data_IF_337405991310
#
_entry.id   IF_337405991310
#
_cell.length_a   1.000
_cell.length_b   1.000
_cell.length_c   1.000
_cell.angle_alpha   90.00
_cell.angle_beta   90.00
_cell.angle_gamma   90.00
#
_symmetry.space_group_name_H-M   'P 1'
#
loop_
_entity.id
_entity.type
_entity.pdbx_description
1 polymer ?
#
# COMPACT_ATOMS: atom_id res chain seq x y z
N UNK A 1 32.55 -7.31 -27.84
CA UNK A 1 30.55 -7.26 -28.26
C UNK A 1 30.19 -6.60 -26.56
N UNK A 2 29.98 -5.30 -26.28
CA UNK A 2 29.05 -5.02 -25.40
C UNK A 2 27.44 -5.35 -25.67
N UNK A 3 26.99 -6.17 -24.98
CA UNK A 3 25.56 -6.48 -25.54
C UNK A 3 25.44 -4.93 -24.66
N UNK A 4 24.94 -4.49 -24.91
CA UNK A 4 23.77 -3.11 -25.26
C UNK A 4 22.44 -3.83 -24.47
N UNK A 5 22.43 -4.10 -23.11
CA UNK A 5 20.63 -4.04 -22.71
C UNK A 5 20.17 -2.84 -22.45
N UNK A 6 19.34 -3.46 -23.75
CA UNK A 6 18.46 -2.39 -24.15
C UNK A 6 17.61 -2.35 -22.54
N UNK A 7 17.96 -1.67 -21.68
CA UNK A 7 16.93 -1.11 -20.57
C UNK A 7 15.76 -0.53 -21.06
N UNK A 8 14.72 -1.39 -21.25
CA UNK A 8 13.76 -0.83 -21.35
C UNK A 8 13.55 0.32 -20.02
N UNK A 9 12.87 1.50 -20.48
CA UNK A 9 13.00 2.86 -19.63
C UNK A 9 11.61 2.19 -19.28
N UNK A 10 11.27 1.98 -17.99
CA UNK A 10 9.56 1.52 -17.51
C UNK A 10 9.74 2.90 -17.18
N UNK A 11 7.79 3.47 -17.83
CA UNK A 11 7.73 4.58 -17.60
C UNK A 11 6.39 4.56 -17.23
N UNK A 12 6.02 5.73 -16.16
CA UNK A 12 4.69 5.59 -15.54
C UNK A 12 3.78 6.17 -16.14
N UNK A 13 2.90 6.27 -15.86
CA UNK A 13 1.67 7.14 -16.79
C UNK A 13 1.55 8.42 -15.98
N UNK A 14 1.93 9.90 -16.66
CA UNK A 14 2.54 11.20 -16.31
C UNK A 14 1.15 11.63 -16.67
N UNK A 15 0.08 12.47 -15.68
CA UNK A 15 -0.08 13.36 -16.26
C UNK A 15 0.63 14.89 -15.38
N UNK A 16 0.91 15.96 -16.50
CA UNK A 16 1.75 17.00 -16.04
C UNK A 16 0.74 18.09 -15.77
N UNK A 17 1.29 19.41 -15.31
CA UNK A 17 1.18 20.57 -15.16
C UNK A 17 0.09 20.81 -13.75
N UNK A 18 -0.34 19.69 -13.04
CA UNK A 18 -1.93 20.01 -12.08
C UNK A 18 -1.21 21.34 -10.85
N UNK A 19 -2.43 21.64 -10.90
CA UNK A 19 -1.86 23.00 -9.86
C UNK A 19 -1.53 22.14 -8.31
N UNK A 20 -1.15 22.45 -7.20
CA UNK A 20 -1.06 22.49 -6.09
C UNK A 20 -2.22 23.33 -5.22
N UNK A 21 -3.18 22.40 -4.71
CA UNK A 21 -3.78 23.88 -4.24
C UNK A 21 -4.15 23.73 -2.32
N UNK A 22 -3.32 22.71 -1.64
CA UNK A 22 -3.05 22.87 -0.34
C UNK A 22 -1.93 21.35 -0.11
N UNK A 23 -0.86 21.88 0.45
CA UNK A 23 -0.05 20.89 1.15
C UNK A 23 -1.00 20.14 2.58
N UNK A 24 -1.28 18.92 2.52
CA UNK A 24 -2.23 18.50 3.52
C UNK A 24 -0.87 18.37 5.00
N UNK A 25 -0.26 17.40 4.53
CA UNK A 25 1.12 16.91 5.25
C UNK A 25 1.92 16.52 4.89
N UNK A 26 3.28 15.86 5.53
CA UNK A 26 4.81 15.59 5.01
C UNK A 26 4.33 14.33 3.47
N UNK A 27 3.25 13.55 3.56
CA UNK A 27 3.12 12.50 2.28
C UNK A 27 2.09 12.83 2.05
N UNK A 28 1.11 14.16 1.84
CA UNK A 28 -0.03 14.45 1.21
C UNK A 28 -0.30 15.59 0.80
N UNK A 29 -0.58 15.85 -0.46
CA UNK A 29 -1.45 16.83 -1.12
C UNK A 29 -3.08 16.77 -1.47
N UNK A 30 -3.27 18.06 -2.18
CA UNK A 30 -4.15 18.37 -2.62
C UNK A 30 -3.88 19.13 -3.76
N UNK A 31 -4.63 18.12 -5.33
CA UNK A 31 -4.22 18.86 -6.45
C UNK A 31 -5.81 19.58 -7.09
N UNK A 32 -5.33 20.46 -8.09
CA UNK A 32 -6.64 20.37 -8.96
C UNK A 32 -6.57 19.74 -10.48
N UNK A 33 -7.32 18.52 -10.52
CA UNK A 33 -7.40 17.31 -11.62
C UNK A 33 -8.99 17.37 -12.25
N UNK A 34 -8.75 17.64 -13.58
CA UNK A 34 -9.97 17.73 -14.53
C UNK A 34 -10.95 18.57 -13.72
N UNK A 35 -10.56 19.36 -13.45
CA UNK A 35 -11.84 20.35 -12.28
C UNK A 35 -12.21 19.94 -10.77
N UNK A 36 -11.45 19.02 -10.51
CA UNK A 36 -11.87 18.65 -9.23
C UNK A 36 -10.43 18.67 -8.61
N UNK A 37 -11.02 18.41 -7.05
CA UNK A 37 -9.76 18.74 -5.93
C UNK A 37 -9.77 17.06 -5.40
N UNK A 38 -8.89 16.82 -6.26
CA UNK A 38 -7.80 15.25 -5.45
C UNK A 38 -7.33 15.60 -4.49
N UNK A 39 -7.34 14.28 -3.32
CA UNK A 39 -5.88 14.20 -2.95
C UNK A 39 -4.90 13.19 -3.59
N UNK A 40 -3.75 13.44 -3.30
CA UNK A 40 -2.46 12.67 -4.00
C UNK A 40 -1.52 12.35 -2.40
N UNK A 41 -2.03 10.68 -2.24
CA UNK A 41 -0.77 10.35 -1.28
C UNK A 41 0.31 9.70 -1.70
N UNK A 42 1.49 10.52 -1.43
CA UNK A 42 2.61 10.00 -2.23
C UNK A 42 2.97 8.92 -2.39
N UNK A 43 3.20 7.68 -3.21
CA UNK A 43 3.47 6.63 -3.15
C UNK A 43 5.09 6.53 -2.26
N UNK A 44 5.07 5.16 -2.15
CA UNK A 44 6.28 4.50 -1.08
C UNK A 44 7.21 5.48 -0.08
N UNK A 45 6.18 6.41 0.25
CA UNK A 45 6.76 7.22 1.53
C UNK A 45 5.99 7.01 2.53
N UNK A 46 6.08 7.42 3.94
CA UNK A 46 5.26 7.17 5.23
C UNK A 46 5.97 8.05 6.47
N UNK A 47 5.52 9.36 6.12
CA UNK A 47 5.86 9.80 7.03
C UNK A 47 5.38 10.44 8.49
N UNK A 48 5.93 10.20 9.12
CA UNK A 48 5.60 10.32 10.67
C UNK A 48 4.20 11.01 10.82
N UNK A 49 3.58 11.05 11.62
CA UNK A 49 2.03 11.88 11.98
C UNK A 49 2.24 13.60 12.52
N UNK A 50 1.29 13.93 11.70
CA UNK A 50 1.73 15.56 12.33
C UNK A 50 0.13 15.89 12.77
N UNK A 51 -0.65 14.79 13.13
CA UNK A 51 -1.74 15.45 13.71
C UNK A 51 -2.59 13.81 14.59
N UNK A 52 -2.94 14.23 15.49
CA UNK A 52 -3.39 13.52 16.80
C UNK A 52 -4.50 12.62 16.29
N UNK A 53 -5.29 12.37 14.95
CA UNK A 53 -6.79 12.09 14.68
C UNK A 53 -6.55 10.58 13.94
N UNK A 54 -5.35 9.70 14.31
CA UNK A 54 -5.04 8.36 13.91
C UNK A 54 -4.15 7.58 15.28
N UNK A 55 -4.20 6.39 15.49
CA UNK A 55 -3.35 5.51 16.46
C UNK A 55 -2.09 5.49 16.21
N UNK A 56 -1.56 6.27 15.58
CA UNK A 56 0.07 6.53 15.28
C UNK A 56 0.12 7.60 16.26
N UNK A 57 1.85 7.91 16.93
CA UNK A 57 2.22 9.07 17.45
C UNK A 57 1.99 10.03 16.71
N UNK A 58 1.90 11.37 17.50
CA UNK A 58 2.30 12.56 16.26
C UNK A 58 4.29 12.82 16.78
N UNK A 59 5.07 13.20 15.99
CA UNK A 59 6.03 13.59 16.52
C UNK A 59 6.62 14.40 15.83
N UNK A 60 7.69 15.05 16.46
CA UNK A 60 8.49 16.45 15.98
C UNK A 60 8.56 16.34 14.43
N UNK A 61 9.36 14.83 14.00
CA UNK A 61 9.89 15.25 12.56
C UNK A 61 8.54 15.31 11.69
N UNK A 62 7.51 14.37 12.08
CA UNK A 62 6.32 14.84 11.51
C UNK A 62 5.83 16.06 11.40
N UNK A 63 5.98 17.38 11.93
CA UNK A 63 5.72 18.18 11.85
C UNK A 63 6.69 19.00 11.00
N UNK A 64 8.05 19.23 11.58
CA UNK A 64 8.98 19.08 10.37
C UNK A 64 8.90 18.90 9.63
N UNK A 65 8.86 17.30 8.93
CA UNK A 65 8.46 17.05 7.61
C UNK A 65 6.84 17.93 7.00
N UNK A 66 6.07 18.36 7.24
CA UNK A 66 5.35 18.90 7.19
C UNK A 66 5.33 20.53 6.61
N UNK A 67 6.32 20.99 7.56
CA UNK A 67 6.43 22.41 7.79
C UNK A 67 7.31 22.36 6.46
N UNK A 68 8.27 21.12 6.18
CA UNK A 68 9.34 21.31 4.92
C UNK A 68 8.52 21.31 3.52
N UNK A 69 7.39 20.05 3.62
CA UNK A 69 6.44 20.09 2.32
C UNK A 69 6.02 20.93 2.03
N UNK A 70 5.66 22.40 2.78
CA UNK A 70 5.01 23.45 2.79
C UNK A 70 5.99 24.32 1.97
N UNK A 71 7.38 24.45 2.59
CA UNK A 71 8.03 25.45 2.38
C UNK A 71 8.44 24.78 0.67
N UNK A 72 8.70 23.11 0.35
CA UNK A 72 9.14 22.89 -0.79
C UNK A 72 7.64 23.34 -1.96
N UNK A 73 6.56 22.98 -1.69
CA UNK A 73 5.35 23.49 -2.79
C UNK A 73 5.05 24.85 -3.14
N UNK A 74 5.64 25.53 -1.99
CA UNK A 74 5.50 27.03 -1.90
C UNK A 74 6.57 28.17 -2.96
N UNK A 75 5.77 28.50 -3.69
CA UNK A 75 6.91 29.08 -4.49
C UNK A 75 7.24 30.90 -3.84
N UNK A 76 8.39 31.45 -4.27
CA UNK A 76 9.15 32.90 -4.40
C UNK A 76 7.92 33.72 -4.21
N UNK A 77 7.06 33.55 -5.10
CA UNK A 77 5.61 34.75 -4.80
C UNK A 77 4.36 34.50 -3.85
N UNK A 78 4.47 32.66 -2.86
CA UNK A 78 3.79 32.90 -1.89
C UNK A 78 2.72 31.54 -2.64
N UNK A 79 2.69 31.29 -3.81
CA UNK A 79 1.61 30.49 -4.18
C UNK A 79 1.89 29.00 -4.46
N UNK A 80 1.11 28.38 -4.03
CA UNK A 80 1.41 26.97 -4.67
C UNK A 80 1.85 26.38 -5.67
N UNK A 81 3.01 25.94 -6.05
CA UNK A 81 3.97 24.84 -7.41
C UNK A 81 2.20 24.42 -8.46
N UNK A 82 3.39 24.45 -9.36
CA UNK A 82 2.54 23.27 -10.67
C UNK A 82 3.07 22.37 -10.44
N UNK A 83 2.97 20.85 -10.41
CA UNK A 83 3.84 19.83 -10.54
C UNK A 83 2.75 18.24 -11.67
N UNK A 84 3.87 17.79 -11.89
CA UNK A 84 3.65 16.73 -12.58
C UNK A 84 3.36 15.47 -11.48
N UNK A 85 2.24 14.34 -11.35
CA UNK A 85 2.36 13.03 -11.01
C UNK A 85 2.17 11.95 -11.73
N UNK A 86 2.65 10.76 -11.16
CA UNK A 86 2.98 9.78 -12.22
C UNK A 86 2.72 8.65 -11.22
N UNK A 87 1.41 7.41 -12.03
CA UNK A 87 1.21 6.22 -11.37
C UNK A 87 2.53 5.38 -11.19
N UNK A 88 2.56 4.65 -10.76
CA UNK A 88 3.51 3.43 -10.80
C UNK A 88 3.21 2.19 -11.67
N UNK A 89 2.91 2.43 -12.61
CA UNK A 89 2.06 1.92 -14.19
C UNK A 89 2.38 2.50 -15.57
N UNK A 90 1.98 1.11 -16.34
CA UNK A 90 1.54 2.14 -17.72
C UNK A 90 0.27 2.29 -18.20
N UNK A 91 -0.49 1.95 -17.11
CA UNK A 91 -2.11 1.36 -17.48
C UNK A 91 -2.46 2.95 -17.98
N UNK A 92 -3.44 2.88 -19.03
CA UNK A 92 -4.28 4.26 -19.48
C UNK A 92 -4.72 4.95 -17.96
N UNK A 93 -4.44 6.49 -18.67
CA UNK A 93 -4.93 7.62 -17.53
C UNK A 93 -6.21 7.70 -17.03
N UNK A 94 -7.07 6.68 -17.26
CA UNK A 94 -8.60 6.93 -16.92
C UNK A 94 -8.93 5.61 -16.20
N UNK A 95 -7.26 4.63 -16.07
CA UNK A 95 -8.05 3.86 -15.19
C UNK A 95 -6.61 3.80 -14.18
N UNK A 96 -5.89 4.56 -14.69
CA UNK A 96 -5.00 5.14 -13.12
C UNK A 96 -6.08 5.72 -12.16
N UNK A 97 -6.82 6.76 -12.36
CA UNK A 97 -8.04 7.71 -11.82
C UNK A 97 -8.14 7.02 -10.76
N UNK A 98 -9.08 5.56 -11.16
CA UNK A 98 -10.07 4.73 -11.15
C UNK A 98 -9.55 3.98 -10.01
N UNK A 99 -8.22 3.50 -10.53
CA UNK A 99 -8.32 2.23 -9.49
C UNK A 99 -6.49 2.39 -8.73
N UNK A 100 -5.84 3.15 -8.97
CA UNK A 100 -4.82 3.59 -8.21
C UNK A 100 -5.24 4.54 -6.77
N UNK A 101 -5.71 4.04 -5.91
CA UNK A 101 -6.31 5.02 -4.72
C UNK A 101 -5.57 3.74 -3.36
N UNK A 102 -5.64 5.10 -2.34
CA UNK A 102 -5.74 3.73 -1.06
C UNK A 102 -7.21 3.59 -0.32
N UNK A 103 -7.10 3.29 0.75
CA UNK A 103 -8.33 2.92 1.49
C UNK A 103 -9.41 4.10 1.80
N UNK A 104 -8.76 5.14 1.99
CA UNK A 104 -9.38 6.89 2.05
C UNK A 104 -9.99 7.03 0.55
N UNK A 105 -9.39 6.26 -0.40
CA UNK A 105 -9.80 6.95 -1.52
C UNK A 105 -8.75 7.79 -2.40
N UNK A 106 -7.89 8.27 -1.96
CA UNK A 106 -6.61 8.77 -2.86
C UNK A 106 -6.10 8.93 -3.57
N UNK A 107 -5.98 8.91 -4.50
CA UNK A 107 -5.05 8.84 -5.65
C UNK A 107 -3.58 8.75 -4.84
N UNK A 108 -2.64 7.48 -5.57
CA UNK A 108 -1.57 7.17 -5.46
C UNK A 108 -0.39 7.43 -6.13
N UNK A 109 0.05 8.10 -6.11
CA UNK A 109 1.35 8.63 -7.13
C UNK A 109 2.78 8.93 -6.20
N UNK A 110 3.53 8.88 -7.42
CA UNK A 110 5.35 10.11 -7.50
C UNK A 110 4.15 11.22 -7.76
N UNK A 111 5.50 12.32 -7.20
CA UNK A 111 4.94 13.94 -7.27
C UNK A 111 6.39 14.40 -7.87
N UNK A 112 6.32 15.35 -8.78
CA UNK A 112 7.91 15.58 -9.40
C UNK A 112 7.40 16.95 -9.37
N UNK A 113 8.28 17.64 -9.31
CA UNK A 113 8.52 19.53 -9.70
C UNK A 113 9.44 19.94 -9.80
N UNK A 114 9.56 20.55 -11.15
CA UNK A 114 10.37 20.51 -11.78
C UNK A 114 11.33 20.14 -12.55
N UNK A 115 11.18 18.67 -12.58
CA UNK A 115 11.87 17.63 -12.48
C UNK A 115 12.68 16.29 -11.27
N UNK A 116 12.33 17.40 -10.19
CA UNK A 116 12.72 16.50 -9.03
C UNK A 116 11.36 15.52 -8.61
N UNK A 117 11.74 14.21 -8.90
CA UNK A 117 10.74 13.74 -7.62
C UNK A 117 11.02 13.73 -6.04
N UNK A 118 9.92 14.26 -5.81
CA UNK A 118 9.97 14.82 -4.11
C UNK A 118 9.45 13.52 -3.65
N UNK A 119 9.31 12.05 -3.64
CA UNK A 119 9.02 11.44 -3.44
C UNK A 119 10.61 10.76 -2.49
N UNK A 120 11.51 10.56 -3.47
CA UNK A 120 13.15 10.39 -3.82
C UNK A 120 13.87 11.20 -2.64
N UNK A 121 13.26 12.65 -2.58
CA UNK A 121 13.71 13.73 -2.35
C UNK A 121 13.67 13.46 -0.58
N UNK A 122 12.06 12.89 -0.39
CA UNK A 122 11.71 12.75 1.26
C UNK A 122 12.92 11.43 1.88
N UNK A 123 12.70 10.56 1.29
CA UNK A 123 13.70 9.04 1.73
C UNK A 123 14.99 9.65 1.52
N UNK A 124 15.57 10.58 0.52
CA UNK A 124 17.46 10.84 0.77
C UNK A 124 17.52 11.88 2.18
N UNK A 125 16.58 12.63 2.36
CA UNK A 125 16.63 13.24 3.20
C UNK A 125 16.25 13.30 4.81
N UNK A 126 15.98 11.78 4.67
CA UNK A 126 15.18 10.88 5.96
C UNK A 126 14.03 11.55 6.45
N UNK A 127 13.19 12.49 5.78
CA UNK A 127 11.98 12.53 6.11
C UNK A 127 10.88 11.62 6.21
N UNK A 128 11.74 10.60 5.57
CA UNK A 128 10.56 9.31 5.34
C UNK A 128 11.33 7.81 5.20
N UNK A 129 11.27 6.68 5.74
CA UNK A 129 11.76 5.61 5.04
C UNK A 129 11.23 5.24 3.88
N UNK A 130 12.09 4.15 3.14
CA UNK A 130 11.26 3.96 2.04
C UNK A 130 9.89 3.06 2.11
N UNK A 131 9.25 3.23 1.90
CA UNK A 131 7.64 2.70 2.72
C UNK A 131 7.48 1.42 1.77
N UNK A 132 8.17 0.25 1.45
CA UNK A 132 7.86 -1.00 0.98
C UNK A 132 6.68 -1.98 1.35
N UNK A 133 5.66 -1.44 2.09
CA UNK A 133 5.26 -2.85 2.89
C UNK A 133 3.69 -3.12 1.68
N UNK A 134 3.90 -2.27 0.68
CA UNK A 134 2.97 -2.93 -0.17
C UNK A 134 3.39 -3.22 -1.42
N UNK A 135 4.72 -3.80 -1.49
CA UNK A 135 5.68 -4.21 -2.91
C UNK A 135 6.65 -3.27 -2.88
N UNK A 136 7.64 -3.65 -4.25
CA UNK A 136 8.43 -2.50 -4.21
C UNK A 136 7.97 -1.56 -5.55
N UNK A 137 9.02 -0.44 -5.37
CA UNK A 137 8.27 0.54 -7.13
C UNK A 137 8.67 -0.14 -7.86
N UNK A 138 7.88 0.18 -9.27
CA UNK A 138 8.24 -0.32 -10.57
C UNK A 138 9.03 0.35 -11.27
N UNK A 139 8.92 1.66 -10.84
CA UNK A 139 9.88 2.56 -11.35
C UNK A 139 11.18 3.05 -10.96
N UNK A 140 11.12 3.31 -9.94
CA UNK A 140 12.68 3.72 -8.58
C UNK A 140 12.63 2.97 -7.68
N UNK A 141 12.51 1.95 -7.80
CA UNK A 141 13.04 0.78 -6.85
C UNK A 141 14.74 0.95 -6.39
N UNK A 142 15.46 1.26 -7.43
CA UNK A 142 16.68 1.47 -7.03
C UNK A 142 17.40 2.68 -5.91
N UNK A 143 16.48 3.63 -7.12
CA UNK A 143 16.82 4.83 -6.10
C UNK A 143 16.34 5.24 -5.28
N UNK A 144 15.59 5.18 -4.76
CA UNK A 144 14.54 4.94 -3.33
C UNK A 144 15.85 3.68 -2.31
N UNK A 145 16.10 3.21 -2.71
CA UNK A 145 17.20 2.29 -1.61
C UNK A 145 18.60 2.48 -1.79
N UNK A 146 18.86 3.35 -2.84
CA UNK A 146 20.06 4.40 -2.24
C UNK A 146 20.19 5.28 -1.76
N UNK A 147 18.69 6.22 -1.75
CA UNK A 147 18.31 7.18 -1.55
C UNK A 147 18.32 6.22 0.30
N UNK A 148 18.00 5.67 1.04
CA UNK A 148 17.76 5.40 2.10
C UNK A 148 19.01 5.04 2.77
N UNK A 149 19.46 4.02 2.30
CA UNK A 149 20.91 3.95 2.51
C UNK A 149 21.67 5.40 2.64
N UNK A 150 21.50 6.03 2.33
CA UNK A 150 22.26 7.55 2.23
C UNK A 150 21.93 8.22 3.64
N UNK A 151 20.74 8.13 3.72
CA UNK A 151 19.87 8.93 4.65
C UNK A 151 20.06 7.97 6.09
N UNK A 152 20.30 6.68 6.10
CA UNK A 152 20.55 5.71 7.38
C UNK A 152 22.11 5.96 7.24
N UNK A 153 22.93 5.90 6.91
CA UNK A 153 24.39 6.47 6.92
C UNK A 153 24.85 8.01 7.53
N UNK A 154 24.00 8.63 7.02
CA UNK A 154 24.29 9.74 7.67
C UNK A 154 23.43 9.95 8.93
N UNK A 155 22.77 9.10 9.69
CA UNK A 155 21.92 9.28 10.31
C UNK A 155 20.71 10.48 10.63
N UNK A 156 19.68 10.72 9.24
CA UNK A 156 19.23 11.60 9.10
C UNK A 156 17.89 11.48 9.60
N UNK A 157 17.16 12.64 9.77
CA UNK A 157 15.86 12.62 10.11
C UNK A 157 15.11 11.31 11.28
N UNK A 158 14.39 10.57 10.49
CA UNK A 158 13.93 9.23 11.38
C UNK A 158 14.68 8.47 11.54
N UNK A 159 15.92 8.39 10.59
CA UNK A 159 16.97 7.47 11.14
C UNK A 159 18.16 8.57 12.85
N UNK A 160 18.12 9.27 12.50
CA UNK A 160 18.51 10.02 13.93
C UNK A 160 17.81 9.60 15.01
N UNK A 161 18.43 8.80 16.03
CA UNK A 161 18.70 8.16 17.31
C UNK A 161 17.68 9.43 18.29
N UNK A 162 18.68 10.79 18.22
CA UNK A 162 18.35 11.84 18.77
C UNK A 162 17.06 12.42 18.63
N UNK A 163 16.51 12.13 17.49
CA UNK A 163 15.17 12.34 17.33
C UNK A 163 13.89 11.89 17.75
N UNK A 164 12.79 12.43 18.14
CA UNK A 164 12.05 12.18 19.20
C UNK A 164 12.42 11.31 20.68
N UNK A 165 13.62 11.69 21.21
CA UNK A 165 14.31 11.50 22.49
C UNK A 165 13.12 11.35 23.72
N UNK A 166 13.20 10.45 24.04
CA UNK A 166 11.72 10.85 25.47
C UNK A 166 10.48 10.69 25.07
N UNK A 167 10.19 10.46 23.82
CA UNK A 167 8.78 10.79 23.21
C UNK A 167 8.38 9.20 22.45
N UNK A 168 7.09 8.98 22.34
CA UNK A 168 6.95 7.72 21.57
C UNK A 168 7.59 7.91 20.15
N UNK A 169 8.38 7.17 19.55
CA UNK A 169 8.39 6.95 18.07
C UNK A 169 8.50 5.71 17.34
N UNK A 170 8.42 5.40 15.77
CA UNK A 170 8.28 3.98 15.21
C UNK A 170 9.17 3.44 15.50
N UNK A 171 9.10 2.14 15.27
CA UNK A 171 10.40 1.36 15.43
C UNK A 171 10.87 0.58 14.21
N UNK A 172 11.59 1.21 13.59
CA UNK A 172 11.40 1.18 12.22
C UNK A 172 12.51 -0.13 12.02
N UNK A 173 13.53 -0.28 13.00
CA UNK A 173 14.36 -1.58 13.51
C UNK A 173 13.06 -2.99 13.11
N UNK A 174 11.84 -2.70 13.68
CA UNK A 174 10.91 -3.82 13.67
C UNK A 174 10.05 -3.78 12.47
N UNK A 175 9.65 -2.77 11.77
CA UNK A 175 8.97 -2.19 10.53
C UNK A 175 9.83 -2.59 9.51
N UNK A 176 11.06 -2.09 8.95
CA UNK A 176 11.58 -2.45 7.62
C UNK A 176 11.77 -3.62 7.59
N UNK A 177 11.98 -4.51 8.66
CA UNK A 177 12.14 -6.16 7.89
C UNK A 177 11.28 -6.63 7.41
N UNK A 178 9.77 -6.48 8.65
CA UNK A 178 8.84 -6.98 8.13
C UNK A 178 7.69 -6.15 6.31
N UNK A 179 8.47 -4.96 6.61
CA UNK A 179 7.96 -4.08 5.28
C UNK A 179 8.16 -5.21 3.88
N UNK A 180 10.24 -5.57 4.42
CA UNK A 180 10.41 -6.39 3.13
C UNK A 180 9.95 -7.81 3.07
N UNK A 181 9.77 -8.45 4.14
CA UNK A 181 9.23 -9.72 3.97
C UNK A 181 7.33 -9.47 3.07
N UNK A 182 6.85 -8.52 3.71
CA UNK A 182 5.57 -7.99 2.59
C UNK A 182 6.16 -7.40 1.22
N UNK A 183 6.85 -6.89 1.32
CA UNK A 183 7.23 -6.73 -0.03
C UNK A 183 7.95 -7.99 -1.34
N UNK A 184 8.01 -8.99 -0.45
CA UNK A 184 8.86 -9.91 -1.39
C UNK A 184 8.17 -11.13 -1.61
N UNK A 185 7.01 -11.01 -0.68
CA UNK A 185 5.47 -11.50 -1.22
C UNK A 185 4.30 -10.79 -2.18
N UNK A 186 4.31 -9.90 -2.62
CA UNK A 186 3.97 -8.98 -3.74
C UNK A 186 4.64 -9.00 -4.79
N UNK A 187 5.98 -9.24 -4.64
CA UNK A 187 6.57 -9.18 -6.03
C UNK A 187 6.40 -11.03 -6.04
N UNK A 188 6.76 -11.89 -5.56
CA UNK A 188 6.32 -13.41 -5.69
C UNK A 188 4.85 -13.09 -6.54
N UNK A 189 3.75 -12.69 -5.95
CA UNK A 189 2.48 -12.19 -6.80
C UNK A 189 2.47 -11.85 -7.96
N UNK A 190 3.36 -10.65 -7.79
CA UNK A 190 3.77 -10.10 -9.35
C UNK A 190 3.96 -11.23 -10.44
N UNK A 191 5.49 -11.80 -10.00
CA UNK A 191 5.95 -12.87 -10.70
C UNK A 191 5.15 -13.72 -10.80
N UNK A 192 4.55 -14.50 -10.49
CA UNK A 192 4.31 -15.92 -10.18
C UNK A 192 2.32 -15.87 -10.44
N UNK A 193 2.02 -15.03 -9.63
CA UNK A 193 0.35 -14.75 -9.31
C UNK A 193 -0.35 -14.74 -10.76
N UNK A 194 -0.01 -13.38 -11.10
CA UNK A 194 -0.73 -13.03 -12.16
C UNK A 194 -0.75 -13.74 -13.29
N UNK A 195 0.49 -14.47 -13.62
CA UNK A 195 0.36 -15.73 -14.51
C UNK A 195 -0.81 -17.19 -14.08
N UNK A 196 -1.19 -17.23 -13.22
CA UNK A 196 -1.65 -18.06 -12.40
C UNK A 196 -3.20 -17.95 -12.07
N UNK A 197 -3.15 -16.61 -12.81
CA UNK A 197 -4.28 -16.35 -13.14
C UNK A 197 -5.34 -15.79 -11.25
N UNK A 198 -4.28 -15.73 -10.37
CA UNK A 198 -4.78 -14.86 -9.06
C UNK A 198 -5.53 -13.81 -9.14
N UNK A 199 -6.26 -13.39 -8.56
CA UNK A 199 -6.55 -11.79 -8.74
C UNK A 199 -6.27 -10.92 -7.23
N UNK A 200 -5.93 -9.94 -7.44
CA UNK A 200 -6.15 -8.73 -6.88
C UNK A 200 -7.07 -8.13 -5.69
N UNK A 201 -7.67 -7.83 -4.74
CA UNK A 201 -8.68 -8.33 -4.35
C UNK A 201 -9.14 -6.74 -4.76
N UNK A 202 -8.44 -5.76 -4.89
CA UNK A 202 -8.55 -4.44 -5.12
C UNK A 202 -8.58 -4.11 -6.97
N UNK A 203 -7.60 -4.29 -7.34
CA UNK A 203 -7.05 -4.02 -9.02
C UNK A 203 -8.32 -4.96 -9.85
N UNK A 204 -8.28 -6.43 -9.52
CA UNK A 204 -9.38 -7.53 -9.86
C UNK A 204 -10.74 -7.39 -10.03
N UNK A 205 -11.11 -6.63 -8.80
CA UNK A 205 -12.24 -6.61 -8.09
C UNK A 205 -13.88 -6.67 -8.87
N UNK A 206 -13.79 -6.42 -10.27
CA UNK A 206 -15.08 -6.41 -10.99
C UNK A 206 -15.07 -8.41 -11.52
N UNK A 207 -13.59 -8.84 -11.61
CA UNK A 207 -13.82 -9.78 -12.03
C UNK A 207 -14.27 -10.83 -10.81
N UNK A 208 -13.60 -10.38 -9.38
CA UNK A 208 -14.37 -11.46 -8.50
C UNK A 208 -16.10 -11.16 -7.83
N UNK A 209 -16.28 -9.87 -8.55
CA UNK A 209 -17.89 -9.81 -8.43
C UNK A 209 -18.63 -10.68 -9.76
N UNK A 210 -17.90 -10.64 -11.20
CA UNK A 210 -18.22 -11.58 -11.92
C UNK A 210 -18.80 -12.94 -11.72
N UNK A 211 -17.50 -13.18 -11.00
CA UNK A 211 -17.34 -14.75 -10.39
C UNK A 211 -18.36 -14.88 -9.27
N UNK A 212 -18.48 -14.24 -8.55
CA UNK A 212 -19.49 -14.14 -7.11
C UNK A 212 -20.91 -14.29 -7.43
N UNK A 213 -21.12 -13.55 -8.89
CA UNK A 213 -22.51 -13.76 -9.26
C UNK A 213 -22.90 -15.05 -9.63
N UNK A 214 -21.76 -15.93 -10.43
CA UNK A 214 -21.96 -17.29 -10.93
C UNK A 214 -21.35 -18.53 -10.06
N UNK A 215 -20.64 -18.08 -8.63
CA UNK A 215 -20.68 -19.04 -7.49
C UNK A 215 -18.89 -19.91 -8.31
N UNK A 216 -18.44 -18.91 -8.79
CA UNK A 216 -16.90 -19.79 -9.35
C UNK A 216 -15.75 -20.10 -8.24
N UNK A 217 -15.40 -21.12 -8.58
CA UNK A 217 -14.08 -21.21 -7.87
C UNK A 217 -12.31 -20.57 -8.38
N UNK A 218 -12.34 -19.22 -7.34
CA UNK A 218 -11.35 -18.90 -7.85
C UNK A 218 -10.34 -19.14 -6.64
N UNK A 219 -8.95 -18.07 -7.23
CA UNK A 219 -7.70 -18.14 -6.19
C UNK A 219 -7.22 -15.91 -5.92
N UNK A 220 -7.18 -15.50 -4.54
CA UNK A 220 -7.35 -14.49 -4.64
C UNK A 220 -5.80 -14.02 -3.90
N UNK A 221 -4.93 -12.83 -3.78
CA UNK A 221 -4.24 -12.59 -3.30
C UNK A 221 -4.89 -11.50 -2.06
N UNK A 222 -4.88 -12.00 -0.57
CA UNK A 222 -5.66 -11.47 0.29
C UNK A 222 -4.31 -10.60 1.48
N UNK A 223 -4.81 -10.25 2.30
CA UNK A 223 -3.96 -9.19 2.91
C UNK A 223 -4.74 -9.58 4.56
N UNK A 224 -4.26 -10.75 5.42
CA UNK A 224 -5.07 -10.83 6.65
C UNK A 224 -3.93 -9.81 7.80
N UNK A 225 -3.54 -9.32 7.25
CA UNK A 225 -2.77 -7.92 8.43
C UNK A 225 -3.62 -7.70 9.53
N UNK A 226 -4.37 -6.70 8.72
CA UNK A 226 -5.91 -6.46 10.09
C UNK A 226 -6.85 -7.78 10.72
N UNK A 227 -6.39 -8.67 10.83
CA UNK A 227 -7.14 -9.61 11.72
C UNK A 227 -8.27 -9.79 11.60
N UNK A 228 -9.56 -10.98 12.58
CA UNK A 228 -10.44 -10.47 12.35
C UNK A 228 -11.69 -9.12 12.85
N UNK A 229 -12.19 -8.83 11.64
CA UNK A 229 -12.59 -7.57 12.10
C UNK A 229 -14.04 -7.34 12.60
N UNK A 230 -14.60 -8.84 12.68
CA UNK A 230 -15.83 -8.58 13.54
C UNK A 230 -16.13 -9.86 13.97
N UNK A 231 -16.42 -10.28 15.23
CA UNK A 231 -16.85 -11.86 16.15
C UNK A 231 -18.22 -11.92 16.12
N UNK A 232 -18.72 -13.00 15.54
CA UNK A 232 -20.40 -13.09 16.07
C UNK A 232 -20.48 -14.18 16.71
N UNK A 233 -21.69 -14.54 17.18
CA UNK A 233 -22.10 -15.54 18.34
C UNK A 233 -21.31 -17.02 17.64
N UNK A 234 -21.75 -17.43 16.26
CA UNK A 234 -20.89 -18.69 15.75
C UNK A 234 -20.79 -18.14 14.47
N UNK A 235 -19.73 -16.93 14.42
CA UNK A 235 -18.56 -16.87 13.26
C UNK A 235 -17.11 -15.83 13.39
N UNK A 236 -16.70 -15.89 12.12
CA UNK A 236 -16.21 -14.92 12.59
C UNK A 236 -15.75 -13.56 11.24
N UNK A 237 -15.72 -12.31 10.36
CA UNK A 237 -15.98 -11.92 9.49
C UNK A 237 -14.09 -11.35 9.31
N UNK A 238 -13.51 -11.58 8.47
CA UNK A 238 -12.18 -10.64 7.83
C UNK A 238 -12.33 -10.39 6.12
N UNK A 239 -11.97 -8.89 6.01
CA UNK A 239 -12.00 -8.46 4.88
C UNK A 239 -10.69 -7.72 4.53
N UNK A 240 -11.10 -7.75 3.20
CA UNK A 240 -9.42 -7.06 2.66
C UNK A 240 -10.06 -6.12 1.46
N UNK A 241 -9.48 -5.51 1.24
CA UNK A 241 -9.91 -4.18 -0.04
C UNK A 241 -10.60 -2.89 1.09
N UNK A 242 -11.05 -1.99 0.02
CA UNK A 242 -11.82 -0.77 0.36
C UNK A 242 -12.85 -0.93 0.63
N UNK A 243 -13.79 0.49 1.06
CA UNK A 243 -14.99 0.33 1.64
C UNK A 243 -16.19 -0.26 0.39
N UNK A 244 -15.86 0.36 -1.22
CA UNK A 244 -16.64 0.14 -2.34
C UNK A 244 -15.48 -1.12 -2.75
N UNK A 245 -14.41 -1.50 -3.06
CA UNK A 245 -14.42 -2.91 -3.49
C UNK A 245 -13.65 -3.84 -2.22
N UNK A 246 -14.62 -4.64 -1.57
CA UNK A 246 -14.66 -5.45 -0.88
C UNK A 246 -14.83 -6.43 -0.70
N UNK A 247 -13.83 -7.65 -0.33
CA UNK A 247 -13.82 -9.07 -0.31
C UNK A 247 -14.39 -9.40 0.82
N UNK A 248 -15.40 -10.12 1.17
CA UNK A 248 -15.43 -10.75 2.96
C UNK A 248 -14.85 -12.16 2.77
N UNK A 249 -14.29 -12.25 3.82
CA UNK A 249 -14.11 -13.80 4.46
C UNK A 249 -15.06 -14.21 5.59
N UNK A 250 -15.93 -15.30 5.33
CA UNK A 250 -16.48 -15.82 6.35
C UNK A 250 -15.88 -16.89 7.21
N UNK A 251 -16.05 -17.25 8.33
CA UNK A 251 -15.44 -18.42 8.98
C UNK A 251 -16.18 -18.67 9.85
N UNK A 252 -17.07 -19.63 9.31
CA UNK A 252 -18.41 -20.40 10.20
C UNK A 252 -18.02 -21.05 11.93
N UNK A 253 -18.59 -21.20 12.40
CA UNK A 253 -18.59 -22.46 13.93
C UNK A 253 -17.31 -21.69 14.45
N UNK A 254 -17.20 -20.36 15.18
CA UNK A 254 -15.85 -20.22 15.31
C UNK A 254 -15.65 -20.98 16.80
N UNK A 255 -16.93 -21.44 17.39
CA UNK A 255 -16.98 -22.19 18.78
C UNK A 255 -16.31 -23.38 18.89
N UNK A 256 -16.35 -24.08 17.17
CA UNK A 256 -16.37 -25.64 17.44
C UNK A 256 -14.74 -25.80 17.23
N UNK A 257 -14.15 -27.08 17.98
CA UNK A 257 -13.13 -26.96 18.50
C UNK A 257 -12.18 -27.55 16.83
N UNK A 258 -13.20 -28.19 16.06
CA UNK A 258 -12.82 -28.40 14.55
C UNK A 258 -12.03 -26.91 13.76
N UNK A 259 -12.58 -25.93 14.01
CA UNK A 259 -12.18 -25.09 13.38
C UNK A 259 -11.18 -23.91 13.96
N UNK A 260 -10.85 -24.55 15.51
CA UNK A 260 -9.26 -23.75 16.39
C UNK A 260 -8.45 -23.75 15.55
N UNK A 261 -7.83 -25.29 15.05
CA UNK A 261 -6.43 -24.95 14.19
C UNK A 261 -6.60 -24.07 12.95
N UNK A 262 -7.24 -23.73 12.44
CA UNK A 262 -7.42 -22.53 10.95
C UNK A 262 -7.44 -21.52 11.84
N UNK A 263 -8.11 -20.93 13.03
CA UNK A 263 -8.03 -19.73 14.14
C UNK A 263 -6.76 -19.49 14.53
N UNK A 264 -5.90 -20.51 14.95
CA UNK A 264 -4.70 -20.50 15.41
C UNK A 264 -3.63 -20.00 14.39
N UNK A 265 -3.48 -20.61 13.13
CA UNK A 265 -3.27 -20.34 12.03
C UNK A 265 -3.02 -19.17 11.54
N UNK A 266 -4.66 -18.30 11.62
CA UNK A 266 -4.65 -17.79 11.06
C UNK A 266 -3.78 -16.16 11.99
N UNK A 267 -4.10 -16.59 13.26
CA UNK A 267 -3.51 -15.45 14.39
C UNK A 267 -2.16 -15.49 14.57
N UNK A 268 -1.36 -16.32 14.36
CA UNK A 268 0.18 -16.64 14.18
C UNK A 268 0.77 -16.75 13.22
N UNK A 269 0.37 -16.80 11.89
CA UNK A 269 0.80 -16.84 10.75
C UNK A 269 0.83 -15.27 10.10
N UNK A 270 -0.78 -14.93 9.77
CA UNK A 270 -1.07 -14.04 8.77
C UNK A 270 -1.55 -12.57 9.69
N UNK A 271 -1.77 -12.31 11.06
CA UNK A 271 -2.33 -11.26 11.33
C UNK A 271 -1.31 -10.24 12.11
N UNK A 272 -1.40 -8.94 11.90
CA UNK A 272 -0.94 -8.48 13.02
C UNK A 272 0.88 -7.50 12.21
N UNK A 273 1.50 -8.19 12.67
CA UNK A 273 3.24 -8.01 12.19
C UNK A 273 3.86 -9.89 11.59
N UNK A 274 2.64 -10.40 11.59
CA UNK A 274 2.65 -11.50 10.95
C UNK A 274 2.98 -11.60 9.26
N UNK A 275 3.16 -12.62 8.52
CA UNK A 275 3.35 -11.95 6.87
C UNK A 275 2.09 -11.75 6.12
N UNK A 276 0.68 -11.01 6.85
CA UNK A 276 -0.08 -10.57 6.15
C UNK A 276 -0.55 -11.35 5.21
N UNK A 277 0.04 -11.02 3.84
CA UNK A 277 -0.54 -11.72 2.53
C UNK A 277 -0.22 -13.01 2.12
N UNK A 278 -1.69 -13.78 1.94
CA UNK A 278 -1.90 -15.00 1.77
C UNK A 278 -2.42 -15.39 0.14
N UNK A 279 -2.59 -16.98 -0.52
CA UNK A 279 -3.40 -16.87 -1.35
C UNK A 279 -4.50 -18.21 -0.59
N UNK A 280 -5.74 -17.04 -0.80
CA UNK A 280 -7.21 -17.86 -0.47
C UNK A 280 -8.02 -18.32 -1.85
N UNK A 281 -8.05 -20.03 -2.43
CA UNK A 281 -8.73 -20.31 -2.89
C UNK A 281 -10.11 -21.20 -2.30
N UNK A 282 -11.10 -20.88 -2.94
CA UNK A 282 -12.48 -21.04 -2.29
C UNK A 282 -13.49 -20.79 -3.79
N UNK A 283 -14.45 -21.05 -3.61
CA UNK A 283 -15.66 -20.64 -4.27
C UNK A 283 -16.68 -19.29 -3.67
N UNK A 284 -16.47 -18.20 -4.51
CA UNK A 284 -16.61 -17.14 -4.30
C UNK A 284 -18.60 -16.78 -4.65
N UNK A 285 -19.07 -16.39 -3.46
CA UNK A 285 -20.95 -16.27 -3.62
C UNK A 285 -21.09 -14.57 -3.51
N UNK A 286 -22.24 -14.29 -3.67
CA UNK A 286 -22.85 -13.13 -3.49
C UNK A 286 -23.59 -13.60 -2.38
N UNK A 287 -22.91 -12.65 -1.21
CA UNK A 287 -24.21 -12.55 -0.24
C UNK A 287 -24.26 -10.88 0.54
N UNK A 288 -25.53 -10.50 0.50
CA UNK A 288 -25.89 -9.51 1.05
C UNK A 288 -25.56 -8.53 -0.18
N UNK A 289 -25.24 -8.77 -1.31
CA UNK A 289 -24.88 -7.66 -2.21
C UNK A 289 -23.13 -7.67 -2.36
N UNK A 290 -22.25 -8.48 -1.63
CA UNK A 290 -21.08 -8.56 -1.70
C UNK A 290 -20.30 -10.12 -1.54
N UNK A 291 -19.07 -10.00 -2.69
CA UNK A 291 -18.66 -11.28 -2.70
C UNK A 291 -18.17 -11.67 -1.20
N UNK A 292 -18.08 -13.17 -1.35
CA UNK A 292 -17.88 -13.55 -0.01
C UNK A 292 -17.59 -15.49 -0.67
N UNK A 293 -15.99 -15.63 0.75
CA UNK A 293 -15.73 -16.89 0.53
C UNK A 293 -15.76 -17.47 1.62
N UNK A 294 -16.21 -18.51 1.90
CA UNK A 294 -16.23 -19.11 2.99
C UNK A 294 -15.00 -19.71 3.47
N UNK A 295 -14.52 -19.19 4.70
CA UNK A 295 -13.07 -19.97 4.88
C UNK A 295 -13.10 -20.60 5.96
N UNK A 296 -13.67 -22.38 5.80
CA UNK A 296 -13.30 -23.50 7.06
C UNK A 296 -12.32 -24.19 6.90
N UNK A 297 -11.32 -24.37 6.08
CA UNK A 297 -10.50 -25.04 6.27
C UNK A 297 -8.96 -24.47 6.08
N UNK A 298 -8.14 -25.17 6.45
CA UNK A 298 -6.61 -25.12 6.23
C UNK A 298 -6.13 -24.86 4.88
N UNK A 299 -6.78 -26.03 4.10
CA UNK A 299 -6.23 -26.50 2.81
C UNK A 299 -6.46 -25.03 1.49
N UNK A 300 -7.87 -24.23 2.05
CA UNK A 300 -7.67 -23.33 1.37
C UNK A 300 -6.55 -21.90 1.35
N UNK A 301 -5.70 -21.93 2.31
CA UNK A 301 -4.56 -20.75 2.73
C UNK A 301 -3.61 -21.56 1.60
N UNK A 302 -2.87 -20.67 0.73
CA UNK A 302 -1.18 -20.94 0.36
C UNK A 302 -0.60 -20.21 0.46
N UNK A 303 0.90 -20.13 1.17
CA UNK A 303 2.05 -19.24 0.89
C UNK A 303 2.19 -18.93 -0.43
N UNK A 304 2.23 -19.99 -1.04
CA UNK A 304 2.50 -20.30 -2.76
C UNK A 304 1.74 -19.75 -3.64
N UNK A 305 1.63 -19.12 -4.93
CA UNK A 305 0.83 -18.88 -5.75
C UNK A 305 0.26 -20.54 -6.53
N UNK A 306 -0.88 -20.89 -6.75
CA UNK A 306 -1.46 -22.01 -7.80
C UNK A 306 0.31 -22.55 -8.67
N UNK A 307 0.60 -23.80 -8.99
CA UNK A 307 1.16 -24.00 -9.88
C UNK A 307 0.43 -23.78 -11.44
N UNK A 308 1.33 -22.95 -12.32
CA UNK A 308 0.69 -23.13 -13.68
C UNK A 308 1.32 -24.87 -13.75
#
# INVERSE_FOLDING_TARGET
MTSEILTIKKKGTTIKNIQVTRVVDGDTIKVLLKDKREFIRLDYVDAEESYSEYSKPVTEIGKETAEMAIKYFTLPNGELAKVDIEFDTDDPTENCLEKYRDHQGRLIAYVHKNSENFNIKLIKEGWSPYFIKYGYSRLYHQEMTEAEIEAQANNLGVWNSQINTGKRKRNYNLLVPWWTLRASIVENYRTYGIAAGVLEVRLDFPKILAAAETGEYITVFFDLQGGVSKWLDNGALVYDGTKDHRLKLWIPDTNNAEIKPLLQLLKNRYFGLGRGYVYISGQVNMYRDKPEIILSEMKQLSDFPPRV
#
